data_IF_449175064825
#
_entry.id   IF_449175064825
#
_cell.length_a   1.000
_cell.length_b   1.000
_cell.length_c   1.000
_cell.angle_alpha   90.00
_cell.angle_beta   90.00
_cell.angle_gamma   90.00
#
_symmetry.space_group_name_H-M   'P 1'
#
loop_
_entity.id
_entity.type
_entity.pdbx_description
1 polymer ?
#
# COMPACT_ATOMS: atom_id res chain seq x y z
N UNK A 1 -17.42 -2.58 6.16
CA UNK A 1 -17.67 -3.14 7.02
C UNK A 1 -16.79 -2.49 8.08
N UNK A 2 -16.19 -2.42 9.34
CA UNK A 2 -15.00 -1.99 10.10
C UNK A 2 -14.05 -3.37 10.58
N UNK A 3 -13.42 -3.55 10.39
CA UNK A 3 -12.01 -4.09 10.33
C UNK A 3 -11.06 -3.80 11.63
N UNK A 4 -10.38 -4.87 12.37
CA UNK A 4 -9.13 -4.68 13.32
C UNK A 4 -8.28 -4.63 12.68
N UNK A 5 -6.83 -4.28 12.83
CA UNK A 5 -5.85 -4.24 12.48
C UNK A 5 -4.86 -4.45 13.49
N UNK A 6 -3.58 -5.73 13.20
CA UNK A 6 -2.56 -5.60 13.83
C UNK A 6 -3.19 -6.08 15.50
N UNK A 7 -4.00 -6.76 15.55
CA UNK A 7 -4.46 -7.60 17.13
C UNK A 7 -5.54 -6.51 17.65
N UNK A 8 -5.73 -5.46 17.06
CA UNK A 8 -6.85 -4.96 17.36
C UNK A 8 -6.27 -3.61 17.73
N UNK A 9 -5.39 -3.24 17.79
CA UNK A 9 -4.42 -1.87 17.94
C UNK A 9 -5.20 -0.60 17.16
N UNK A 10 -5.24 -1.56 15.98
CA UNK A 10 -6.04 0.06 14.94
C UNK A 10 -7.49 -0.94 14.52
N UNK A 11 -7.97 0.07 13.75
CA UNK A 11 -8.87 -0.20 12.57
C UNK A 11 -9.37 0.27 11.15
N UNK A 12 -9.52 -0.20 10.73
CA UNK A 12 -10.26 0.56 9.29
C UNK A 12 -11.61 0.03 8.80
N UNK A 13 -12.51 1.10 7.83
CA UNK A 13 -13.57 0.87 7.61
C UNK A 13 -13.15 0.40 5.77
N UNK A 14 -13.82 -0.56 5.36
CA UNK A 14 -13.28 -1.30 4.07
C UNK A 14 -14.74 -1.90 3.44
N UNK A 15 -14.92 -2.02 2.23
CA UNK A 15 -15.99 -2.25 1.37
C UNK A 15 -16.17 -3.65 2.18
N UNK A 16 -17.35 -4.53 2.28
CA UNK A 16 -17.90 -5.88 2.52
C UNK A 16 -17.03 -6.42 1.62
N UNK A 17 -17.09 -6.79 0.40
CA UNK A 17 -16.32 -7.71 -0.61
C UNK A 17 -14.56 -7.78 -0.16
N UNK A 18 -14.41 -7.20 0.80
CA UNK A 18 -12.66 -7.31 0.96
C UNK A 18 -12.37 -8.17 2.03
N UNK A 19 -11.53 -9.13 1.27
CA UNK A 19 -11.48 -10.39 2.39
C UNK A 19 -10.14 -10.51 2.33
N UNK A 20 -9.50 -11.06 4.07
CA UNK A 20 -7.98 -11.07 4.51
C UNK A 20 -8.07 -12.41 3.86
N UNK A 21 -6.13 -11.73 3.24
CA UNK A 21 -5.24 -12.68 2.74
C UNK A 21 -4.94 -13.90 3.62
N UNK A 22 -4.46 -13.31 4.63
CA UNK A 22 -3.73 -14.41 5.55
C UNK A 22 -4.42 -15.28 6.34
N UNK A 23 -5.61 -15.51 6.15
CA UNK A 23 -6.86 -16.83 5.86
C UNK A 23 -5.80 -17.93 4.73
N UNK A 24 -5.26 -17.71 3.46
CA UNK A 24 -4.97 -18.45 2.31
C UNK A 24 -3.47 -18.64 2.61
N UNK A 25 -2.39 -17.68 2.77
CA UNK A 25 -1.21 -17.57 2.84
C UNK A 25 -0.70 -16.57 4.14
N UNK A 26 0.61 -16.76 4.43
CA UNK A 26 1.25 -16.16 5.17
C UNK A 26 1.76 -14.56 4.49
N UNK A 27 1.32 -14.00 5.83
CA UNK A 27 1.54 -12.19 5.45
C UNK A 27 2.29 -11.99 6.49
N UNK A 28 3.51 -11.28 5.78
CA UNK A 28 4.47 -10.21 7.42
C UNK A 28 3.82 -9.41 8.60
N UNK A 29 4.27 -9.74 9.42
CA UNK A 29 3.57 -9.39 10.94
C UNK A 29 2.94 -8.23 10.66
N UNK A 30 3.76 -7.24 10.42
CA UNK A 30 3.96 -5.94 9.57
C UNK A 30 3.45 -5.32 8.87
N UNK A 31 2.22 -6.02 8.35
CA UNK A 31 1.36 -5.90 7.20
C UNK A 31 0.12 -6.63 7.62
N UNK A 32 -0.76 -6.03 6.95
CA UNK A 32 -1.93 -6.69 6.76
C UNK A 32 -2.48 -6.98 5.07
N UNK A 33 -3.46 -7.42 4.65
CA UNK A 33 -3.34 -7.70 2.93
C UNK A 33 -4.87 -8.10 2.83
N UNK A 34 -5.57 -7.49 2.37
CA UNK A 34 -7.33 -7.16 1.80
C UNK A 34 -7.45 -7.39 0.20
N UNK A 35 -8.06 -8.58 -0.05
CA UNK A 35 -8.64 -8.16 -1.71
C UNK A 35 -9.93 -8.44 -1.78
N UNK A 36 -10.61 -7.93 -2.98
CA UNK A 36 -12.07 -7.68 -3.61
C UNK A 36 -12.03 -9.55 -3.83
N UNK A 37 -13.66 -9.65 -3.93
CA UNK A 37 -13.70 -10.56 -4.55
C UNK A 37 -14.59 -10.45 -5.78
N UNK A 38 -14.86 -8.90 -6.17
CA UNK A 38 -15.80 -8.51 -6.74
C UNK A 38 -14.51 -7.70 -7.82
N UNK A 39 -13.50 -7.60 -7.62
CA UNK A 39 -12.99 -6.75 -8.43
C UNK A 39 -11.36 -7.23 -8.40
N UNK A 40 -10.48 -6.60 -9.25
CA UNK A 40 -9.12 -7.10 -9.40
C UNK A 40 -8.57 -6.04 -8.18
N UNK A 41 -9.31 -5.19 -6.90
CA UNK A 41 -8.24 -4.84 -6.77
C UNK A 41 -8.05 -4.79 -5.32
N UNK A 42 -7.17 -4.59 -4.32
CA UNK A 42 -6.15 -4.59 -3.11
C UNK A 42 -6.16 -3.56 -2.41
N UNK A 43 -6.10 -3.88 -1.15
CA UNK A 43 -5.55 -2.99 0.05
C UNK A 43 -4.70 -3.05 1.02
N UNK A 44 -3.09 -3.03 0.93
CA UNK A 44 -2.37 -3.40 2.04
C UNK A 44 -2.03 -2.06 3.02
N UNK A 45 -1.83 -2.37 3.89
CA UNK A 45 -1.53 -2.02 5.00
C UNK A 45 -0.15 -2.47 5.47
N UNK A 46 0.64 -1.50 5.55
CA UNK A 46 2.07 -1.83 5.98
C UNK A 46 2.36 -0.08 7.28
N UNK A 47 3.01 -0.94 8.20
CA UNK A 47 3.95 -0.17 9.45
C UNK A 47 5.57 -0.61 9.01
N UNK A 48 5.57 0.72 8.14
CA UNK A 48 7.30 0.70 7.77
C UNK A 48 7.91 1.98 9.00
N UNK A 49 9.17 2.04 9.07
CA UNK A 49 10.19 2.58 10.03
C UNK A 49 10.06 4.34 9.67
N UNK A 50 9.83 5.43 10.25
CA UNK A 50 10.47 6.70 9.98
C UNK A 50 11.48 7.07 8.89
N UNK A 51 11.00 8.13 8.10
CA UNK A 51 11.89 8.04 6.79
C UNK A 51 12.90 9.60 7.24
N UNK A 52 14.25 9.94 6.89
CA UNK A 52 14.83 11.35 7.36
C UNK A 52 14.66 11.92 6.59
N UNK A 53 13.63 12.16 6.01
CA UNK A 53 12.99 13.18 4.60
C UNK A 53 12.50 14.74 5.46
N UNK A 54 12.77 16.01 4.70
CA UNK A 54 12.38 16.88 5.15
C UNK A 54 11.10 17.36 5.68
N UNK A 55 10.08 16.98 4.49
CA UNK A 55 8.80 16.90 5.13
C UNK A 55 7.64 15.61 4.96
N UNK A 56 6.31 15.70 5.13
CA UNK A 56 5.56 14.37 4.77
C UNK A 56 5.39 14.02 3.37
N UNK A 57 5.57 15.20 2.75
CA UNK A 57 5.31 15.30 0.75
C UNK A 57 6.57 14.18 0.72
N UNK A 58 7.71 14.87 0.99
CA UNK A 58 9.43 13.93 0.53
C UNK A 58 9.38 12.40 1.16
N UNK A 59 8.67 11.97 2.35
CA UNK A 59 8.09 10.85 2.66
C UNK A 59 7.54 10.17 1.90
N UNK A 60 6.45 10.88 1.42
CA UNK A 60 5.35 10.36 0.05
C UNK A 60 6.22 10.04 -0.61
N UNK A 61 6.80 10.97 -1.45
CA UNK A 61 7.40 10.70 -2.42
C UNK A 61 8.50 9.50 -2.25
N UNK A 62 9.60 9.26 -1.22
CA UNK A 62 10.41 8.39 -0.99
C UNK A 62 9.76 7.07 -1.09
N UNK A 63 8.40 6.47 -0.16
CA UNK A 63 7.78 5.57 0.03
C UNK A 63 7.23 5.13 -1.64
N UNK A 64 6.43 5.95 -1.96
CA UNK A 64 6.00 6.14 -3.35
C UNK A 64 7.40 5.52 -4.79
N UNK A 65 8.83 5.84 -4.57
CA UNK A 65 9.38 5.32 -5.29
C UNK A 65 10.05 3.81 -5.10
N UNK A 66 9.90 3.61 -3.73
CA UNK A 66 10.13 2.12 -3.25
C UNK A 66 9.53 1.12 -4.16
N UNK A 67 7.93 1.51 -4.01
CA UNK A 67 6.68 0.29 -4.54
C UNK A 67 6.71 0.80 -6.09
N UNK A 68 7.28 1.79 -6.66
CA UNK A 68 7.94 1.71 -8.52
C UNK A 68 9.22 0.84 -8.15
N UNK A 69 10.14 0.66 -7.50
CA UNK A 69 11.51 -0.16 -7.82
C UNK A 69 11.34 -1.37 -7.18
N UNK A 70 10.57 -1.66 -6.67
CA UNK A 70 10.10 -2.60 -6.31
C UNK A 70 9.10 -3.75 -7.73
N UNK A 71 8.50 -2.84 -8.66
CA UNK A 71 7.94 -3.12 -9.88
C UNK A 71 8.79 -3.19 -11.06
N UNK A 72 9.86 -2.57 -10.78
CA UNK A 72 10.90 -2.09 -11.86
C UNK A 72 10.01 -1.11 -13.06
N UNK A 73 9.88 -0.14 -12.74
CA UNK A 73 9.02 0.75 -13.03
C UNK A 73 9.63 2.02 -13.39
N UNK A 74 10.72 2.32 -14.06
CA UNK A 74 11.26 4.12 -13.77
C UNK A 74 10.27 4.75 -14.19
N UNK A 75 9.45 4.50 -15.60
CA UNK A 75 8.19 5.86 -15.92
C UNK A 75 7.30 5.83 -14.66
N UNK A 76 7.35 5.16 -13.90
CA UNK A 76 6.50 5.41 -12.47
C UNK A 76 5.90 7.07 -12.35
N UNK A 77 4.67 7.29 -12.15
CA UNK A 77 4.00 9.20 -12.18
C UNK A 77 3.45 9.27 -10.96
N UNK A 78 3.34 10.08 -10.03
CA UNK A 78 2.62 10.66 -9.16
C UNK A 78 1.66 11.64 -9.79
N UNK A 79 0.19 10.98 -10.24
CA UNK A 79 -0.64 12.44 -10.63
C UNK A 79 -1.22 13.34 -9.64
N UNK A 80 -0.80 12.93 -8.58
CA UNK A 80 -1.72 13.74 -7.40
C UNK A 80 -1.87 13.46 -6.15
N UNK A 81 -0.57 14.65 -5.34
CA UNK A 81 -0.90 14.60 -4.00
C UNK A 81 -1.44 15.50 -3.22
N UNK A 82 -2.00 15.06 -1.87
CA UNK A 82 -2.35 16.21 -0.93
C UNK A 82 -2.08 15.56 0.51
N UNK A 83 -2.21 16.78 1.21
CA UNK A 83 -2.27 16.66 2.87
C UNK A 83 -3.75 16.55 3.21
N UNK A 84 -3.99 15.30 3.95
CA UNK A 84 -5.00 15.06 4.42
C UNK A 84 -5.42 15.19 6.17
N UNK A 85 -6.57 16.30 5.92
CA UNK A 85 -6.64 16.36 7.57
C UNK A 85 -7.30 15.44 8.70
N UNK A 86 -6.49 14.97 9.70
CA UNK A 86 -7.01 13.93 10.39
C UNK A 86 -7.58 14.46 11.37
N UNK A 87 -9.01 14.06 11.68
CA UNK A 87 -9.76 14.88 12.30
C UNK A 87 -9.48 13.94 14.28
N UNK A 88 -9.31 14.94 15.07
CA UNK A 88 -9.35 14.65 16.25
C UNK A 88 -8.45 13.79 16.69
N UNK A 89 -6.90 13.23 16.24
CA UNK A 89 -5.96 12.87 16.63
C UNK A 89 -4.66 13.55 16.50
N UNK A 90 -3.44 13.66 16.91
CA UNK A 90 -2.05 14.13 16.76
C UNK A 90 -1.30 13.24 15.65
N UNK A 91 -1.38 14.09 14.35
CA UNK A 91 -0.63 13.27 13.44
C UNK A 91 -0.88 14.44 11.64
N UNK A 92 0.11 13.88 10.81
CA UNK A 92 -0.21 13.99 9.69
C UNK A 92 -0.47 13.10 8.65
N UNK A 93 -1.42 13.45 7.94
CA UNK A 93 -1.84 12.64 6.73
C UNK A 93 -1.19 12.78 5.46
N UNK A 94 -0.82 12.41 4.39
CA UNK A 94 -0.66 12.91 2.87
C UNK A 94 -0.91 11.35 1.67
N UNK A 95 -1.73 12.07 1.04
CA UNK A 95 -2.40 11.03 -0.49
C UNK A 95 -1.32 11.46 -1.57
N UNK A 96 -0.88 10.02 -1.79
CA UNK A 96 -0.61 10.37 -3.31
C UNK A 96 -1.40 9.08 -3.95
N UNK A 97 -1.48 9.91 -5.28
CA UNK A 97 -2.23 8.79 -6.67
C UNK A 97 -1.48 9.24 -7.74
N UNK A 98 -1.05 7.79 -8.04
CA UNK A 98 -0.18 7.76 -9.46
C UNK A 98 -0.41 6.46 -9.92
N UNK A 99 -0.11 6.27 -11.21
CA UNK A 99 0.02 5.01 -11.83
C UNK A 99 1.70 4.51 -11.77
N UNK A 100 1.66 2.95 -12.09
CA UNK A 100 3.00 2.06 -12.43
C UNK A 100 2.62 1.08 -13.05
N UNK A 101 3.47 0.45 -14.30
CA UNK A 101 4.19 -0.63 -14.95
C UNK A 101 3.92 -1.32 -13.99
N UNK A 102 3.10 -2.20 -14.02
CA UNK A 102 3.77 -3.94 -13.22
C UNK A 102 4.74 -4.29 -14.33
N UNK A 103 6.24 -4.62 -13.96
CA UNK A 103 6.96 -5.16 -14.79
C UNK A 103 6.31 -6.48 -15.11
N UNK A 104 5.60 -6.60 -16.83
CA UNK A 104 6.09 -8.24 -17.44
C UNK A 104 7.10 -8.82 -17.84
N UNK A 105 7.72 -8.91 -16.62
CA UNK A 105 8.83 -9.90 -16.73
C UNK A 105 7.86 -11.67 -16.98
N UNK A 106 7.60 -12.09 -18.11
CA UNK A 106 7.04 -13.52 -18.44
C UNK A 106 8.22 -14.13 -17.73
N UNK A 107 7.91 -15.04 -16.98
CA UNK A 107 9.01 -15.95 -16.29
C UNK A 107 9.54 -16.78 -17.46
N UNK A 108 10.67 -16.47 -17.88
CA UNK A 108 11.36 -17.61 -18.55
C UNK A 108 11.91 -18.97 -18.33
N UNK A 109 10.62 -19.50 -18.47
CA UNK A 109 10.19 -21.12 -18.08
C UNK A 109 11.37 -21.87 -19.15
N UNK A 110 12.20 -22.13 -18.99
CA UNK A 110 12.72 -23.18 -19.80
C UNK A 110 12.99 -22.82 -21.53
N UNK A 111 13.80 -22.43 -21.98
CA UNK A 111 14.30 -22.73 -22.92
C UNK A 111 15.38 -23.66 -22.97
N UNK A 112 15.04 -25.31 -23.81
CA UNK A 112 15.60 -26.29 -23.78
C UNK A 112 16.46 -26.76 -22.93
#
# INVERSE_FOLDING_TARGET
MRRDLFGGAMSIDLCDDMVDVSEIRQVPDNQEVFVSTNSDDSVIIEILEGVDEADGFDALRFHYAQVADLNDDPDSGIQRTQAVAIASQPGTAFLAEGRQHAANTAPTFCSR
#
